data_IF_018946396251
#
_entry.id   IF_018946396251
#
_cell.length_a   1.000
_cell.length_b   1.000
_cell.length_c   1.000
_cell.angle_alpha   90.00
_cell.angle_beta   90.00
_cell.angle_gamma   90.00
#
_symmetry.space_group_name_H-M   'P 1'
#
loop_
_entity.id
_entity.type
_entity.pdbx_description
1 polymer ?
#
# COMPACT_ATOMS: atom_id res chain seq x y z
N UNK A 1 39.29 36.34 50.18
CA UNK A 1 39.39 35.73 48.63
C UNK A 1 38.91 34.65 48.39
N UNK A 2 38.96 33.45 49.27
CA UNK A 2 38.98 32.11 49.03
C UNK A 2 37.20 31.50 49.20
N UNK A 3 36.83 31.96 49.65
CA UNK A 3 35.28 31.89 50.28
C UNK A 3 34.56 32.36 49.36
N UNK A 4 34.77 33.21 48.36
CA UNK A 4 33.90 33.94 47.77
C UNK A 4 34.03 33.29 46.34
N UNK A 5 34.86 32.44 45.99
CA UNK A 5 35.05 31.63 44.78
C UNK A 5 34.51 30.58 44.91
N UNK A 6 34.36 29.68 46.26
CA UNK A 6 33.98 28.55 46.61
C UNK A 6 32.16 27.97 46.53
N UNK A 7 31.49 29.87 46.80
CA UNK A 7 30.22 30.28 46.67
C UNK A 7 29.52 29.75 45.34
N UNK A 8 30.43 30.84 44.58
CA UNK A 8 29.73 31.08 43.14
C UNK A 8 30.15 29.25 42.39
N UNK A 9 31.30 28.89 42.68
CA UNK A 9 31.22 27.20 42.17
C UNK A 9 29.84 26.15 42.48
N UNK A 10 29.62 26.17 43.50
CA UNK A 10 28.33 25.70 44.27
C UNK A 10 27.05 26.10 43.54
N UNK A 11 27.00 27.62 43.26
CA UNK A 11 26.20 28.09 42.52
C UNK A 11 25.75 27.77 40.81
N UNK A 12 27.36 27.86 40.74
CA UNK A 12 27.39 27.18 38.92
C UNK A 12 26.78 25.64 39.03
N UNK A 13 27.22 24.35 39.94
CA UNK A 13 27.06 22.89 40.15
C UNK A 13 25.53 23.41 40.45
N UNK A 14 24.84 23.68 41.24
CA UNK A 14 23.44 23.81 41.43
C UNK A 14 22.73 24.25 40.25
N UNK A 15 23.19 25.19 39.35
CA UNK A 15 22.37 26.12 38.30
C UNK A 15 22.48 24.66 37.07
N UNK A 16 23.67 24.16 37.15
CA UNK A 16 23.83 23.08 36.21
C UNK A 16 22.60 21.69 36.35
N UNK A 17 22.64 21.46 38.14
CA UNK A 17 21.80 20.42 38.42
C UNK A 17 20.26 20.85 38.15
N UNK A 18 19.65 22.43 38.17
CA UNK A 18 18.65 22.59 37.70
C UNK A 18 18.62 22.28 36.37
N UNK A 19 18.92 22.95 35.47
CA UNK A 19 19.25 23.10 34.10
C UNK A 19 19.13 21.28 33.23
N UNK A 20 20.26 20.53 34.02
CA UNK A 20 19.78 18.97 33.55
C UNK A 20 17.81 18.67 34.17
N UNK A 21 17.15 18.81 35.26
CA UNK A 21 16.65 18.46 36.05
C UNK A 21 15.11 18.62 34.66
N UNK A 22 15.23 19.95 34.15
CA UNK A 22 14.14 20.43 32.94
C UNK A 22 14.49 19.47 32.75
N UNK A 23 15.33 19.10 31.31
CA UNK A 23 15.76 18.67 30.45
C UNK A 23 14.99 17.06 30.19
N UNK A 24 15.21 16.50 31.85
CA UNK A 24 14.86 15.56 31.97
C UNK A 24 13.01 15.13 32.22
N UNK A 25 12.69 15.85 33.05
CA UNK A 25 11.13 16.35 32.67
C UNK A 25 10.61 16.64 31.63
N UNK A 26 11.15 17.65 30.43
CA UNK A 26 10.41 17.28 29.16
C UNK A 26 10.75 16.19 28.54
N UNK A 27 11.42 15.71 28.52
CA UNK A 27 12.27 14.21 28.09
C UNK A 27 10.64 13.23 28.14
N UNK A 28 10.93 12.75 29.69
CA UNK A 28 9.25 11.97 30.23
C UNK A 28 8.36 12.41 29.75
N UNK A 29 7.90 14.09 29.85
CA UNK A 29 6.75 14.73 29.40
C UNK A 29 6.57 13.96 28.13
N UNK A 30 7.62 14.09 27.12
CA UNK A 30 6.93 13.95 25.51
C UNK A 30 6.93 12.39 25.76
N UNK A 31 7.92 11.46 26.12
CA UNK A 31 7.65 10.03 26.32
C UNK A 31 5.80 9.92 26.65
N UNK A 32 5.43 10.32 27.53
CA UNK A 32 4.25 10.14 28.33
C UNK A 32 3.71 10.69 27.27
N UNK A 33 3.49 12.23 26.45
CA UNK A 33 2.60 12.31 25.60
C UNK A 33 2.63 11.42 24.59
N UNK A 34 3.91 10.72 23.72
CA UNK A 34 3.65 10.14 22.78
C UNK A 34 3.17 8.26 22.67
N UNK A 35 3.20 8.31 24.28
CA UNK A 35 3.13 6.80 24.68
C UNK A 35 0.79 6.79 24.62
N UNK A 36 0.68 8.28 25.06
CA UNK A 36 -0.54 8.36 24.94
C UNK A 36 -1.19 8.75 23.91
N UNK A 37 -0.50 9.44 22.80
CA UNK A 37 -0.91 9.62 21.92
C UNK A 37 -1.18 8.02 20.79
N UNK A 38 0.06 7.11 20.73
CA UNK A 38 -0.21 5.86 20.54
C UNK A 38 -1.70 5.31 20.78
N UNK A 39 -1.37 5.00 22.34
CA UNK A 39 -2.43 4.74 22.69
C UNK A 39 -4.04 4.94 22.50
N UNK A 40 -4.57 6.19 22.24
CA UNK A 40 -5.81 6.94 21.84
C UNK A 40 -5.32 6.45 19.84
N UNK A 41 -4.61 6.18 19.57
CA UNK A 41 -4.57 5.98 18.19
C UNK A 41 -5.11 4.52 17.92
N UNK A 42 -4.61 3.68 18.64
CA UNK A 42 -4.63 2.22 18.68
C UNK A 42 -5.89 1.70 19.47
N UNK A 43 -6.57 2.77 20.45
CA UNK A 43 -8.12 2.21 20.71
C UNK A 43 -9.03 2.77 19.60
N UNK A 44 -8.84 3.95 19.01
CA UNK A 44 -9.29 4.40 17.89
C UNK A 44 -9.77 3.78 16.52
N UNK A 45 -8.57 3.18 16.27
CA UNK A 45 -8.23 2.03 15.55
C UNK A 45 -9.43 0.46 15.73
N UNK A 46 -9.16 0.26 16.87
CA UNK A 46 -9.40 -0.91 17.76
C UNK A 46 -11.33 -1.08 17.17
N UNK A 47 -11.81 0.29 17.71
CA UNK A 47 -13.11 0.93 17.82
C UNK A 47 -13.79 0.81 16.28
N UNK A 48 -13.23 1.42 15.17
CA UNK A 48 -13.24 1.23 13.89
C UNK A 48 -13.39 0.19 13.63
N UNK A 49 -12.41 -1.08 13.50
CA UNK A 49 -12.66 -2.29 13.36
C UNK A 49 -13.40 -2.70 13.29
N UNK A 50 -13.83 -2.63 14.83
CA UNK A 50 -14.84 -3.64 15.48
C UNK A 50 -16.26 -2.86 14.76
N UNK A 51 -16.40 -1.75 14.65
CA UNK A 51 -17.49 -1.47 14.63
C UNK A 51 -17.83 -2.27 12.64
N UNK A 52 -16.99 -1.72 12.09
CA UNK A 52 -16.63 -2.12 10.64
C UNK A 52 -16.77 -4.18 10.36
N UNK A 53 -16.30 -4.33 11.58
CA UNK A 53 -16.49 -5.92 11.62
C UNK A 53 -18.12 -6.52 12.00
N UNK A 54 -18.53 -5.45 12.64
CA UNK A 54 -20.23 -5.77 12.89
C UNK A 54 -21.28 -5.34 11.82
N UNK A 55 -20.53 -4.18 11.01
CA UNK A 55 -21.05 -3.96 9.39
C UNK A 55 -20.89 -5.41 8.64
N UNK A 56 -19.85 -5.48 8.59
CA UNK A 56 -19.57 -6.98 7.69
C UNK A 56 -20.12 -8.00 7.95
N UNK A 57 -20.67 -8.29 9.69
CA UNK A 57 -21.29 -9.47 9.62
C UNK A 57 -23.48 -9.24 9.08
N UNK A 58 -23.39 -7.69 9.18
CA UNK A 58 -24.88 -7.82 9.11
C UNK A 58 -25.60 -7.11 7.50
N UNK A 59 -25.21 -6.02 7.38
CA UNK A 59 -25.34 -5.13 5.70
C UNK A 59 -24.94 -5.73 4.37
N UNK A 60 -25.29 -6.78 4.01
CA UNK A 60 -25.24 -7.30 2.92
C UNK A 60 -26.00 -6.90 1.53
N UNK A 61 -26.23 -6.27 1.13
CA UNK A 61 -27.13 -5.88 -0.36
C UNK A 61 -26.82 -7.56 -1.44
N UNK A 62 -27.67 -7.75 -1.71
CA UNK A 62 -27.54 -7.98 -3.31
C UNK A 62 -27.68 -7.49 -4.50
N UNK A 63 -27.01 -7.82 -5.09
CA UNK A 63 -26.60 -6.82 -6.20
C UNK A 63 -26.77 -7.17 -7.61
N UNK A 64 -27.12 -7.20 -8.76
CA UNK A 64 -27.40 -7.53 -10.18
C UNK A 64 -26.04 -7.43 -10.99
N UNK A 65 -25.11 -8.22 -11.20
CA UNK A 65 -23.91 -7.86 -12.14
C UNK A 65 -24.60 -7.65 -13.71
N UNK A 66 -23.91 -6.48 -14.23
CA UNK A 66 -23.70 -5.88 -15.88
C UNK A 66 -22.70 -6.91 -16.32
N UNK A 67 -22.84 -7.08 -17.57
CA UNK A 67 -22.05 -7.79 -18.61
C UNK A 67 -20.94 -6.59 -18.48
N UNK A 68 -19.44 -6.65 -19.09
CA UNK A 68 -18.97 -5.34 -19.59
C UNK A 68 -18.88 -5.18 -20.93
N UNK A 69 -18.56 -3.74 -21.66
CA UNK A 69 -18.75 -3.32 -22.77
C UNK A 69 -18.24 -4.45 -23.07
N UNK A 70 -18.32 -4.72 -24.97
CA UNK A 70 -17.76 -6.01 -25.86
C UNK A 70 -16.71 -4.61 -26.62
N UNK A 71 -15.71 -5.29 -26.65
CA UNK A 71 -14.27 -3.99 -27.62
C UNK A 71 -15.10 -3.77 -29.17
N UNK A 72 -14.56 -3.02 -29.71
CA UNK A 72 -15.03 -2.66 -31.09
C UNK A 72 -14.54 -3.67 -31.90
N UNK A 73 -15.86 -4.48 -33.05
CA UNK A 73 -15.62 -5.43 -33.21
C UNK A 73 -15.27 -5.60 -34.86
N UNK A 74 -14.91 -3.77 -35.30
CA UNK A 74 -14.50 -3.51 -36.41
C UNK A 74 -12.96 -3.39 -36.22
N UNK A 75 -12.02 -4.13 -36.90
CA UNK A 75 -10.36 -4.47 -37.18
C UNK A 75 -10.17 -2.68 -37.15
N UNK A 76 -9.08 -2.52 -36.72
CA UNK A 76 -8.38 -1.37 -37.11
C UNK A 76 -8.43 -0.91 -38.69
N UNK A 77 -8.21 -0.12 -39.34
CA UNK A 77 -7.51 0.10 -40.53
C UNK A 77 -6.47 -0.34 -40.42
N UNK A 78 -6.42 -1.36 -41.69
CA UNK A 78 -5.01 -1.65 -41.98
C UNK A 78 -3.93 -0.36 -42.36
N UNK A 79 -4.67 0.29 -43.43
CA UNK A 79 -3.74 1.72 -43.94
C UNK A 79 -3.90 2.62 -42.98
N UNK A 80 -2.99 3.21 -42.44
CA UNK A 80 -3.19 4.60 -41.93
C UNK A 80 -3.49 5.49 -42.37
N UNK A 81 -4.60 6.10 -42.34
CA UNK A 81 -5.26 7.34 -43.34
C UNK A 81 -3.43 8.71 -43.26
N UNK A 82 -3.54 8.78 -44.58
CA UNK A 82 -2.43 9.61 -45.13
C UNK A 82 -2.95 11.55 -44.42
N UNK A 83 -2.46 12.14 -43.60
CA UNK A 83 -2.86 13.07 -43.23
C UNK A 83 -2.47 14.12 -44.60
N UNK A 84 -3.81 14.80 -45.05
CA UNK A 84 -3.76 15.73 -46.01
C UNK A 84 -3.73 17.09 -45.51
N UNK A 85 -2.32 17.78 -45.79
CA UNK A 85 -2.11 19.64 -44.58
C UNK A 85 -3.33 20.23 -45.94
N UNK A 86 -4.30 20.52 -45.12
CA UNK A 86 -4.54 21.87 -45.39
C UNK A 86 -3.64 23.14 -46.49
N UNK A 87 -3.76 23.51 -47.32
CA UNK A 87 -3.11 24.31 -48.43
C UNK A 87 -2.74 25.80 -47.51
N UNK A 88 -1.18 25.00 -47.24
CA UNK A 88 -0.66 26.15 -46.37
C UNK A 88 -0.34 27.45 -47.26
N UNK A 89 -0.48 28.56 -46.21
CA UNK A 89 -0.31 29.83 -46.54
C UNK A 89 0.30 30.48 -45.93
N UNK A 90 1.88 30.24 -46.51
CA UNK A 90 3.54 30.57 -46.01
C UNK A 90 3.23 31.63 -44.92
N UNK A 91 3.58 31.37 -44.03
CA UNK A 91 4.16 31.87 -42.44
C UNK A 91 5.45 32.04 -42.86
N UNK A 92 6.46 33.12 -42.93
CA UNK A 92 7.79 32.97 -42.73
C UNK A 92 8.98 31.99 -41.52
N UNK A 93 9.69 31.15 -42.47
CA UNK A 93 10.62 30.20 -41.77
C UNK A 93 11.28 31.05 -40.69
N UNK A 94 10.91 29.96 -39.39
CA UNK A 94 12.04 30.13 -38.20
C UNK A 94 12.80 28.99 -38.20
N UNK A 95 14.00 28.39 -38.55
CA UNK A 95 14.78 27.33 -38.40
C UNK A 95 14.89 27.49 -37.29
N UNK A 96 14.92 26.49 -36.30
CA UNK A 96 15.31 26.03 -35.43
C UNK A 96 16.04 24.39 -34.87
N UNK A 97 17.24 24.56 -35.57
CA UNK A 97 18.50 23.45 -34.80
C UNK A 97 17.75 22.13 -34.71
N UNK A 98 18.25 21.12 -35.98
CA UNK A 98 18.28 19.99 -35.53
C UNK A 98 18.72 19.05 -34.74
N UNK A 99 17.72 18.44 -33.82
CA UNK A 99 18.03 17.51 -32.61
C UNK A 99 19.09 15.99 -33.31
N UNK A 100 20.31 16.15 -32.54
CA UNK A 100 21.07 14.69 -33.09
C UNK A 100 20.34 13.85 -32.63
N UNK A 101 20.46 12.75 -33.37
CA UNK A 101 20.28 11.10 -33.30
C UNK A 101 21.31 10.79 -31.80
N UNK A 102 20.99 10.92 -31.03
CA UNK A 102 21.32 9.91 -30.09
C UNK A 102 21.72 8.38 -29.90
N UNK A 103 22.47 8.11 -30.83
CA UNK A 103 22.54 6.26 -30.82
C UNK A 103 21.94 5.41 -29.94
N UNK A 104 21.52 4.68 -30.22
CA UNK A 104 21.12 3.47 -29.20
C UNK A 104 22.12 2.68 -28.26
N UNK A 105 22.11 2.96 -26.99
CA UNK A 105 22.61 2.53 -26.03
C UNK A 105 23.06 0.86 -25.96
N UNK A 106 24.30 0.43 -25.85
CA UNK A 106 25.06 -1.04 -26.47
C UNK A 106 23.62 -1.62 -25.41
N UNK A 107 23.73 -2.71 -25.73
CA UNK A 107 22.51 -4.12 -24.68
C UNK A 107 23.67 -3.87 -23.28
N UNK A 108 22.53 -3.39 -22.28
CA UNK A 108 23.60 -3.90 -21.13
C UNK A 108 23.12 -4.99 -20.36
N UNK A 109 24.59 -5.56 -20.24
CA UNK A 109 24.72 -7.11 -20.12
C UNK A 109 23.66 -6.72 -18.24
N UNK A 110 22.90 -7.60 -18.47
CA UNK A 110 22.12 -8.29 -17.12
C UNK A 110 22.78 -8.20 -15.75
N UNK A 111 23.11 -7.42 -14.74
CA UNK A 111 23.36 -7.49 -13.57
C UNK A 111 21.94 -8.11 -12.94
N UNK A 112 22.08 -9.25 -11.72
CA UNK A 112 21.33 -9.91 -11.03
C UNK A 112 20.80 -8.57 -10.80
N UNK A 113 19.33 -8.29 -10.57
CA UNK A 113 18.76 -7.40 -10.33
C UNK A 113 18.40 -6.58 -8.80
N UNK A 114 18.92 -5.41 -8.50
CA UNK A 114 19.40 -4.73 -7.07
C UNK A 114 17.92 -5.26 -6.32
N UNK A 115 18.66 -6.17 -5.18
CA UNK A 115 17.74 -6.05 -3.84
C UNK A 115 17.08 -4.96 -3.77
N UNK A 116 15.60 -4.98 -3.70
CA UNK A 116 15.42 -3.26 -3.11
C UNK A 116 15.47 -3.49 -1.49
N UNK A 117 15.81 -3.76 -0.82
CA UNK A 117 16.04 -3.62 0.22
C UNK A 117 15.68 -3.03 1.44
N UNK A 118 14.36 -2.90 1.69
CA UNK A 118 13.92 -2.20 2.65
C UNK A 118 14.27 -1.40 4.07
N UNK A 119 14.17 -0.52 4.48
CA UNK A 119 14.76 -0.07 5.87
C UNK A 119 14.25 -1.18 7.09
N UNK A 120 15.05 -1.36 8.32
CA UNK A 120 15.46 -2.84 8.87
C UNK A 120 13.67 -2.41 9.95
N UNK A 121 12.84 -2.89 9.48
CA UNK A 121 11.73 -3.57 10.42
C UNK A 121 12.51 -4.60 11.76
N UNK A 122 12.13 -3.50 12.80
CA UNK A 122 12.65 -4.57 14.88
C UNK A 122 12.33 -5.88 14.53
N UNK A 123 12.80 -6.64 14.59
CA UNK A 123 12.91 -8.37 14.15
C UNK A 123 11.97 -8.68 15.41
N UNK A 124 10.75 -8.29 15.34
CA UNK A 124 9.65 -8.88 16.52
C UNK A 124 9.75 -10.58 16.38
N UNK A 125 9.38 -10.99 17.45
CA UNK A 125 9.55 -12.41 17.24
C UNK A 125 8.60 -13.35 16.65
N UNK A 126 7.36 -12.79 15.70
CA UNK A 126 6.27 -13.27 15.26
C UNK A 126 6.58 -13.07 13.65
N UNK A 127 7.62 -12.67 13.09
CA UNK A 127 7.55 -12.44 12.34
C UNK A 127 7.98 -13.68 10.26
N UNK A 128 7.22 -13.57 9.07
CA UNK A 128 7.73 -14.71 8.71
C UNK A 128 8.22 -13.81 7.56
N UNK A 129 9.06 -14.37 6.29
CA UNK A 129 9.61 -13.99 5.20
C UNK A 129 9.15 -14.36 4.20
N UNK A 130 8.90 -13.66 3.41
CA UNK A 130 8.45 -13.63 1.74
C UNK A 130 9.23 -13.31 0.76
N UNK A 131 9.40 -13.89 -0.28
CA UNK A 131 9.94 -13.23 -1.42
C UNK A 131 9.06 -13.23 -2.77
N UNK A 132 8.38 -11.92 -3.30
CA UNK A 132 7.66 -11.72 -4.18
C UNK A 132 8.35 -11.36 -5.08
N UNK A 133 8.15 -12.25 -6.85
CA UNK A 133 8.73 -11.82 -7.54
C UNK A 133 7.67 -10.66 -8.72
N UNK A 134 8.16 -9.68 -9.27
CA UNK A 134 7.18 -8.75 -9.89
C UNK A 134 8.01 -7.78 -10.92
N UNK A 135 7.46 -7.74 -11.71
CA UNK A 135 8.25 -7.32 -12.95
C UNK A 135 9.56 -7.12 -12.81
N UNK A 136 9.98 -8.36 -12.65
CA UNK A 136 11.71 -8.71 -12.89
C UNK A 136 12.33 -8.48 -11.42
N UNK A 137 11.68 -7.93 -10.62
CA UNK A 137 12.47 -7.59 -9.00
C UNK A 137 11.70 -8.64 -8.26
N UNK A 138 12.93 -8.83 -7.18
CA UNK A 138 12.39 -10.30 -6.22
C UNK A 138 12.32 -9.31 -4.77
N UNK A 139 11.23 -9.12 -4.75
CA UNK A 139 10.95 -8.22 -3.33
C UNK A 139 10.72 -8.89 -2.24
N UNK A 140 12.11 -8.52 -1.26
CA UNK A 140 11.79 -9.42 0.42
C UNK A 140 10.84 -8.66 1.12
N UNK A 141 10.09 -9.07 1.57
CA UNK A 141 9.04 -8.62 2.63
C UNK A 141 8.78 -9.46 3.77
N UNK A 142 8.64 -8.92 5.38
CA UNK A 142 8.17 -9.33 6.21
C UNK A 142 7.06 -9.03 6.64
N UNK A 143 5.67 -10.45 7.42
CA UNK A 143 4.82 -10.27 7.83
C UNK A 143 4.46 -11.03 8.67
N UNK A 144 3.35 -10.50 9.58
CA UNK A 144 3.22 -10.87 11.04
C UNK A 144 2.79 -12.57 10.60
N UNK A 145 2.97 -13.68 11.46
CA UNK A 145 2.34 -14.88 11.53
C UNK A 145 0.57 -14.88 11.44
N UNK A 146 0.07 -14.20 12.17
CA UNK A 146 -1.29 -14.03 12.56
C UNK A 146 -2.11 -14.10 11.49
N UNK A 147 -1.02 -13.39 10.09
CA UNK A 147 -1.63 -13.49 8.97
C UNK A 147 -2.45 -14.66 8.24
N UNK A 148 -1.43 -15.85 8.63
CA UNK A 148 -1.87 -17.60 7.92
C UNK A 148 -3.36 -17.69 8.65
N UNK A 149 -4.53 -16.93 8.33
CA UNK A 149 -5.70 -17.19 8.18
C UNK A 149 -6.44 -17.94 7.38
N UNK A 150 -7.63 -18.74 7.48
CA UNK A 150 -8.39 -19.50 6.15
C UNK A 150 -9.93 -18.54 6.78
N UNK A 151 -9.94 -18.56 4.85
CA UNK A 151 -11.47 -18.46 4.91
C UNK A 151 -12.32 -19.52 5.56
N UNK A 152 -13.37 -20.11 6.33
CA UNK A 152 -14.27 -20.32 6.36
C UNK A 152 -14.99 -20.85 5.61
N UNK A 153 -15.53 -22.54 5.41
CA UNK A 153 -16.61 -22.35 4.45
C UNK A 153 -17.94 -23.35 4.88
N UNK A 154 -19.31 -22.96 4.45
CA UNK A 154 -19.06 -22.02 3.46
C UNK A 154 -19.33 -20.48 3.74
N UNK A 155 -19.30 -19.66 2.59
CA UNK A 155 -18.56 -18.61 2.59
C UNK A 155 -19.94 -17.53 2.99
N UNK A 156 -19.50 -17.08 4.08
CA UNK A 156 -21.17 -15.97 4.27
C UNK A 156 -20.53 -15.12 4.95
N UNK A 157 -21.20 -14.03 5.33
CA UNK A 157 -20.87 -12.82 6.27
C UNK A 157 -20.41 -12.97 7.47
N UNK A 158 -20.61 -13.79 8.01
CA UNK A 158 -19.85 -14.32 9.22
C UNK A 158 -18.13 -14.48 9.18
N UNK A 159 -17.98 -15.33 8.17
CA UNK A 159 -16.65 -15.84 7.36
C UNK A 159 -16.08 -15.06 7.13
N UNK A 160 -16.22 -14.19 6.53
CA UNK A 160 -15.77 -12.78 5.43
C UNK A 160 -15.21 -11.78 6.78
N UNK A 161 -16.72 -11.57 8.04
CA UNK A 161 -16.14 -11.35 9.15
C UNK A 161 -15.17 -11.12 9.74
N UNK A 162 -15.04 -12.61 10.26
CA UNK A 162 -14.09 -13.59 11.26
C UNK A 162 -12.91 -13.13 10.27
N UNK A 163 -12.82 -13.27 9.44
CA UNK A 163 -11.41 -13.70 8.38
C UNK A 163 -10.34 -11.81 8.68
N UNK A 164 -11.74 -10.77 8.25
CA UNK A 164 -11.03 -9.07 8.64
C UNK A 164 -10.82 -9.29 10.00
N UNK A 165 -11.58 -9.32 10.92
CA UNK A 165 -11.37 -9.33 12.67
C UNK A 165 -10.06 -10.23 12.61
N UNK A 166 -9.76 -11.11 11.82
CA UNK A 166 -8.28 -11.77 12.42
C UNK A 166 -7.08 -10.75 11.83
N UNK A 167 -7.35 -10.50 10.69
CA UNK A 167 -6.67 -9.68 10.27
C UNK A 167 -6.29 -7.90 10.69
N UNK A 168 -7.10 -7.26 11.72
CA UNK A 168 -7.27 -6.29 11.70
C UNK A 168 -6.71 -6.15 12.86
N UNK A 169 -6.52 -7.54 13.77
CA UNK A 169 -5.80 -7.92 15.18
C UNK A 169 -3.85 -8.04 14.85
N UNK A 170 -3.65 -8.81 13.63
CA UNK A 170 -2.34 -8.83 13.01
C UNK A 170 -1.24 -7.72 12.84
N UNK A 171 -0.72 -7.32 13.21
CA UNK A 171 0.21 -6.32 12.70
C UNK A 171 0.32 -6.29 11.23
N UNK A 172 -0.49 -5.57 10.63
CA UNK A 172 -0.44 -5.06 8.86
C UNK A 172 -0.09 -3.53 9.03
N UNK A 173 0.13 -2.82 10.09
CA UNK A 173 1.04 -1.45 9.62
C UNK A 173 2.55 -1.88 9.00
N UNK A 174 3.19 -2.73 9.58
CA UNK A 174 4.67 -2.66 9.03
C UNK A 174 4.76 -3.81 7.23
N UNK A 175 3.29 -4.14 7.14
CA UNK A 175 3.14 -4.87 5.83
C UNK A 175 2.84 -3.46 4.72
N UNK A 176 2.07 -2.94 5.36
CA UNK A 176 1.46 -2.08 4.12
C UNK A 176 2.32 -0.92 4.16
N UNK A 177 3.61 -0.38 5.23
CA UNK A 177 4.75 0.17 4.95
C UNK A 177 5.61 0.41 3.98
N UNK A 178 5.71 -1.35 4.17
CA UNK A 178 6.77 -2.05 3.21
C UNK A 178 5.85 -2.17 1.50
N UNK A 179 5.08 -2.40 2.04
CA UNK A 179 4.47 -2.87 0.32
C UNK A 179 4.04 -0.74 -0.16
N UNK A 180 4.11 0.23 0.25
CA UNK A 180 4.01 1.78 0.33
C UNK A 180 5.25 1.65 -0.62
N UNK A 181 6.38 1.35 0.47
CA UNK A 181 7.70 1.42 -0.03
C UNK A 181 8.22 0.87 -1.49
N UNK A 182 7.92 -0.28 -1.86
CA UNK A 182 7.62 -1.06 -3.18
C UNK A 182 7.06 -0.07 -4.20
N UNK A 183 5.87 0.42 -3.72
CA UNK A 183 4.90 1.25 -4.68
C UNK A 183 6.10 2.23 -5.23
N UNK A 184 6.44 2.90 -4.44
CA UNK A 184 7.41 4.19 -4.77
C UNK A 184 8.23 3.87 -5.79
N UNK A 185 9.09 2.79 -5.19
CA UNK A 185 10.50 2.77 -5.64
C UNK A 185 10.22 2.07 -7.18
N UNK A 186 9.53 1.45 -7.23
CA UNK A 186 9.02 0.49 -8.56
C UNK A 186 7.91 1.56 -9.29
N UNK A 187 7.69 2.99 -8.81
CA UNK A 187 7.01 4.12 -9.38
C UNK A 187 5.43 3.21 -10.23
N UNK A 188 4.68 2.27 -9.12
CA UNK A 188 3.41 1.86 -9.57
C UNK A 188 2.47 2.55 -9.54
N UNK A 189 1.71 2.61 -10.69
CA UNK A 189 0.05 2.86 -10.23
C UNK A 189 -0.36 2.20 -9.62
N UNK A 190 -2.06 2.08 -9.84
CA UNK A 190 -3.26 1.89 -8.64
C UNK A 190 -3.15 0.15 -9.11
N UNK A 191 -3.21 0.04 -10.10
CA UNK A 191 -3.14 -1.25 -10.72
C UNK A 191 -2.19 -2.50 -10.43
N UNK A 192 -0.84 -2.12 -10.81
CA UNK A 192 0.55 -2.10 -10.30
C UNK A 192 0.22 -2.52 -8.80
N UNK A 193 0.26 -1.77 -8.02
CA UNK A 193 -0.33 -1.61 -7.25
C UNK A 193 -0.81 -2.90 -5.91
N UNK A 194 -2.21 -2.83 -6.85
CA UNK A 194 -3.52 -4.28 -6.23
C UNK A 194 -2.88 -5.54 -6.59
N UNK A 195 -2.56 -5.13 -7.98
CA UNK A 195 -1.48 -6.82 -8.46
C UNK A 195 -0.24 -7.41 -7.71
N UNK A 196 0.21 -6.54 -7.16
CA UNK A 196 1.14 -6.62 -5.90
C UNK A 196 0.97 -7.09 -4.57
N UNK A 197 -0.26 -6.58 -4.68
CA UNK A 197 -1.00 -6.76 -2.90
C UNK A 197 -1.81 -8.61 -3.51
N UNK A 198 -2.44 -8.35 -4.06
CA UNK A 198 -2.90 -9.95 -4.85
C UNK A 198 -1.67 -10.89 -4.82
N UNK A 199 -0.53 -10.72 -5.75
CA UNK A 199 0.55 -12.08 -5.32
C UNK A 199 1.14 -12.22 -3.59
N UNK A 200 0.83 -11.08 -2.98
CA UNK A 200 1.86 -11.49 -1.67
C UNK A 200 0.53 -12.00 -0.94
N UNK A 201 -1.05 -11.84 -0.92
CA UNK A 201 -2.29 -12.68 -0.84
C UNK A 201 -1.90 -14.04 -1.23
N UNK A 202 -1.12 -14.52 -3.00
CA UNK A 202 -1.17 -15.57 -3.61
C UNK A 202 0.13 -16.58 -2.41
N UNK A 203 0.73 -15.66 -1.92
CA UNK A 203 2.16 -16.46 -1.50
C UNK A 203 1.16 -16.79 -0.09
N UNK A 204 1.08 -16.10 0.77
CA UNK A 204 0.54 -16.21 1.94
C UNK A 204 -0.87 -17.52 1.97
N UNK A 205 -1.81 -17.54 1.08
CA UNK A 205 -2.77 -18.59 1.19
C UNK A 205 -2.77 -19.20 0.19
N UNK A 206 -3.44 -20.47 0.21
CA UNK A 206 -3.33 -21.92 -0.92
C UNK A 206 -4.91 -21.02 -1.84
N UNK A 207 -6.40 -20.41 -1.08
CA UNK A 207 -7.32 -20.19 -2.38
C UNK A 207 -7.27 -19.10 -2.34
N UNK A 208 -7.63 -19.23 -3.91
CA UNK A 208 -7.80 -17.46 -4.65
C UNK A 208 -9.01 -16.85 -3.57
N UNK A 209 -10.77 -17.36 -2.83
CA UNK A 209 -10.65 -16.34 -2.17
C UNK A 209 -9.80 -15.75 -0.93
N UNK A 210 -8.85 -16.56 -0.37
CA UNK A 210 -8.38 -15.63 0.89
C UNK A 210 -7.61 -14.59 0.59
N UNK A 211 -6.66 -15.21 -0.56
CA UNK A 211 -5.97 -14.27 -1.60
C UNK A 211 -6.51 -13.05 -2.21
N UNK A 212 -7.87 -13.04 -1.96
CA UNK A 212 -8.93 -11.77 -2.86
C UNK A 212 -9.20 -10.91 -1.53
N UNK A 213 -9.56 -11.41 -0.26
CA UNK A 213 -10.31 -11.01 0.89
C UNK A 213 -8.94 -10.15 1.27
N UNK A 214 -7.53 -11.02 1.61
CA UNK A 214 -6.24 -10.16 1.75
C UNK A 214 -5.98 -9.40 0.89
N UNK A 215 -6.12 -9.09 -0.51
CA UNK A 215 -5.87 -7.73 -1.10
C UNK A 215 -7.03 -6.99 -0.66
N UNK A 216 -8.27 -7.12 -0.47
CA UNK A 216 -9.19 -6.26 -0.01
C UNK A 216 -8.85 -5.24 1.56
N UNK A 217 -8.42 -6.17 2.19
CA UNK A 217 -7.93 -5.60 3.48
C UNK A 217 -6.81 -4.89 3.12
N UNK A 218 -5.83 -5.46 2.79
CA UNK A 218 -4.35 -4.38 2.26
C UNK A 218 -4.51 -3.26 1.59
N UNK A 219 -5.05 -2.87 0.75
CA UNK A 219 -5.80 -2.20 -0.56
C UNK A 219 -6.75 -1.53 0.58
N UNK A 220 -7.64 -1.79 1.28
CA UNK A 220 -8.55 -0.53 2.55
C UNK A 220 -7.23 -0.04 3.53
N UNK A 221 -6.49 -0.86 4.24
CA UNK A 221 -5.68 -0.06 4.75
C UNK A 221 -4.51 0.85 4.44
N UNK A 222 -4.52 0.41 3.15
CA UNK A 222 -3.27 1.47 2.42
C UNK A 222 -4.31 2.79 1.45
N UNK A 223 -5.63 2.86 1.80
CA UNK A 223 -6.32 4.06 1.53
C UNK A 223 -7.19 3.73 0.14
N UNK A 224 -7.34 2.64 -0.21
CA UNK A 224 -8.14 2.23 -1.71
C UNK A 224 -9.79 2.05 -1.01
N UNK A 225 -10.40 2.64 -2.12
CA UNK A 225 -11.88 2.28 -2.04
C UNK A 225 -12.24 1.09 -2.76
N UNK A 226 -11.46 0.16 -2.33
CA UNK A 226 -12.12 -1.42 -2.75
C UNK A 226 -13.41 -1.85 -1.75
N UNK A 227 -14.07 -2.71 -2.71
CA UNK A 227 -15.25 -3.45 -2.01
C UNK A 227 -15.33 -5.07 -2.32
N UNK A 228 -15.88 -5.68 -1.81
CA UNK A 228 -16.08 -6.95 -2.26
C UNK A 228 -17.49 -7.24 -2.65
N UNK A 229 -17.59 -8.73 -2.79
CA UNK A 229 -18.93 -9.12 -3.39
C UNK A 229 -18.59 -10.90 -3.07
N UNK A 230 -19.46 -11.59 -3.07
CA UNK A 230 -19.63 -12.94 -2.74
C UNK A 230 -20.85 -14.06 -3.47
N UNK A 231 -20.94 -14.82 -4.13
CA UNK A 231 -21.84 -15.29 -4.70
C UNK A 231 -21.59 -16.80 -5.39
N UNK A 232 -22.15 -17.90 -4.53
CA UNK A 232 -21.57 -19.44 -5.36
C UNK A 232 -20.12 -19.61 -4.74
N UNK A 233 -20.11 -19.94 -3.51
CA UNK A 233 -18.94 -19.75 -2.85
C UNK A 233 -17.62 -18.94 -3.21
N UNK A 234 -17.91 -17.97 -4.20
CA UNK A 234 -16.26 -17.65 -4.71
C UNK A 234 -16.65 -16.11 -4.36
N UNK A 235 -15.72 -15.02 -4.16
CA UNK A 235 -15.44 -13.88 -3.67
C UNK A 235 -14.52 -12.97 -4.67
N UNK A 236 -15.15 -12.20 -4.81
CA UNK A 236 -14.69 -11.02 -5.58
C UNK A 236 -14.45 -9.67 -5.40
N UNK A 237 -12.73 -9.10 -5.83
CA UNK A 237 -12.46 -8.09 -5.47
C UNK A 237 -13.33 -6.74 -6.45
N UNK A 238 -13.80 -5.65 -6.06
CA UNK A 238 -14.68 -4.67 -6.42
C UNK A 238 -13.85 -3.38 -6.58
N UNK A 239 -13.46 -2.78 -7.49
CA UNK A 239 -12.77 -1.82 -7.73
C UNK A 239 -13.15 -0.76 -8.46
N UNK A 240 -13.47 0.51 -8.00
CA UNK A 240 -13.84 1.38 -8.41
C UNK A 240 -12.59 1.88 -9.71
N UNK A 241 -13.36 2.23 -10.75
CA UNK A 241 -12.32 2.29 -12.43
C UNK A 241 -13.19 3.86 -12.99
N UNK A 242 -12.60 5.24 -13.11
CA UNK A 242 -13.00 5.96 -13.92
C UNK A 242 -12.67 5.94 -15.31
N UNK A 243 -11.75 4.45 -15.55
CA UNK A 243 -11.80 4.06 -16.85
C UNK A 243 -12.89 2.87 -17.25
N UNK A 244 -13.29 3.14 -18.46
CA UNK A 244 -14.30 2.40 -19.11
C UNK A 244 -12.99 0.87 -19.64
N UNK A 245 -13.36 -0.58 -18.35
CA UNK A 245 -13.27 -2.04 -18.89
C UNK A 245 -14.25 -2.45 -19.53
N UNK A 246 -13.26 -3.33 -20.51
CA UNK A 246 -14.33 -4.10 -21.63
C UNK A 246 -14.28 -4.92 -20.90
N UNK A 247 -15.02 -6.20 -21.08
CA UNK A 247 -15.18 -7.49 -21.06
C UNK A 247 -15.20 -8.27 -19.48
N UNK A 248 -15.22 -7.14 -18.35
CA UNK A 248 -15.42 -6.91 -17.33
C UNK A 248 -16.58 -6.74 -16.55
N UNK A 249 -17.24 -7.39 -15.65
CA UNK A 249 -18.42 -7.23 -14.75
C UNK A 249 -18.92 -6.16 -13.99
N UNK A 250 -19.82 -5.31 -13.81
CA UNK A 250 -19.52 -4.23 -13.30
C UNK A 250 -20.89 -3.75 -12.75
N UNK A 251 -21.37 -3.04 -11.49
CA UNK A 251 -22.33 -2.60 -11.21
C UNK A 251 -22.83 -1.40 -10.28
N UNK A 252 -24.09 -0.58 -11.06
CA UNK A 252 -23.48 0.60 -10.66
C UNK A 252 -25.07 0.75 -9.43
#
# INVERSE_FOLDING_TARGET
MRLFTQRTLWFLVIAQLLILSEVTRGQDDFEQWKRSEEQKYKSFVEERDKEFVSFLKREWKQMQLLEGLTPDEKPKPVQIPVYAPPPETRAPDTSRAAARIVATPPPVRETPPPKIVKPSVDQQRNQVSAIIAFFGNSLALNYDEAFRVALGSPINNEAIGKFWESLSKANHRDLVKQVGFFKENLNLNDWGYLKLLYLIGKEIYRTENDAILFTWFASSKSGYETRIGFSDNQVCLLIPTKNTLFNVPFFT
#
